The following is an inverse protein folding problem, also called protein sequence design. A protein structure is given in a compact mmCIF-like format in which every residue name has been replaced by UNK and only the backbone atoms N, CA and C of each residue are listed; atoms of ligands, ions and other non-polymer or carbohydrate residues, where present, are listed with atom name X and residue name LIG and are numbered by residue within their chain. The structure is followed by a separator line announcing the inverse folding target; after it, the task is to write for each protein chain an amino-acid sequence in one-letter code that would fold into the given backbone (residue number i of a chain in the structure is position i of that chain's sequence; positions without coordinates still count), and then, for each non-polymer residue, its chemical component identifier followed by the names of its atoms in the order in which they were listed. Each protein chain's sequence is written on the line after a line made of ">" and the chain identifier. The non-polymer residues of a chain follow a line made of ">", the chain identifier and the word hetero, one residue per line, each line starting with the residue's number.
data_IF_520255655283
#
_entry.id   IF_520255655283
#
_cell.length_a   1.000
_cell.length_b   1.000
_cell.length_c   1.000
_cell.angle_alpha   90.00
_cell.angle_beta   90.00
_cell.angle_gamma   90.00
#
_symmetry.space_group_name_H-M   'P 1'
#
loop_
_entity.id
_entity.type
_entity.pdbx_description
1 polymer ?
#
# COMPACT_ATOMS: atom_id res chain seq x y z
N UNK A 1 -7.15 22.32 24.82
CA UNK A 1 -6.10 22.02 25.04
C UNK A 1 -5.46 22.21 23.06
N UNK A 2 -4.41 22.54 22.83
CA UNK A 2 -3.90 23.09 21.50
C UNK A 2 -4.21 21.83 20.87
N UNK A 3 -4.52 21.38 19.61
CA UNK A 3 -4.57 20.11 18.55
C UNK A 3 -3.15 20.60 18.04
N UNK A 4 -1.77 19.74 18.45
CA UNK A 4 -0.67 19.62 18.24
C UNK A 4 -0.52 18.49 16.74
N UNK A 5 -0.37 19.18 15.80
CA UNK A 5 0.02 18.59 14.98
C UNK A 5 0.32 16.81 15.21
N UNK A 6 -0.18 16.53 15.02
CA UNK A 6 0.12 14.44 15.46
C UNK A 6 0.69 13.98 13.98
N UNK A 7 1.43 13.97 13.42
CA UNK A 7 2.63 13.61 12.38
C UNK A 7 1.97 12.06 12.69
N UNK A 8 2.31 11.60 12.11
CA UNK A 8 2.32 9.84 11.41
C UNK A 8 2.87 8.96 12.56
N UNK A 9 1.95 8.55 13.38
CA UNK A 9 1.95 7.55 14.51
C UNK A 9 3.38 7.09 14.34
N UNK A 10 4.08 7.01 15.74
CA UNK A 10 5.63 6.03 14.76
C UNK A 10 5.37 4.55 14.90
N UNK A 11 4.39 3.93 15.25
CA UNK A 11 4.17 2.55 14.86
C UNK A 11 3.35 2.33 13.24
N UNK A 12 2.66 3.22 13.22
CA UNK A 12 2.18 3.47 11.43
C UNK A 12 3.24 3.65 10.59
N UNK A 13 4.52 4.36 10.96
CA UNK A 13 5.47 5.11 10.05
C UNK A 13 6.39 3.38 10.39
N UNK A 14 6.53 3.04 11.34
CA UNK A 14 7.41 1.72 11.38
C UNK A 14 6.55 0.64 10.48
N UNK A 15 5.62 0.13 10.74
CA UNK A 15 4.70 -0.57 9.27
C UNK A 15 4.79 -0.24 8.04
N UNK A 16 4.65 0.69 7.75
CA UNK A 16 5.28 1.76 6.46
C UNK A 16 6.79 1.36 5.99
N UNK A 17 7.33 1.04 6.88
CA UNK A 17 8.70 0.28 6.70
C UNK A 17 8.74 -0.49 6.32
N UNK A 18 8.04 -1.83 7.05
CA UNK A 18 8.29 -2.92 7.19
C UNK A 18 7.27 -3.18 5.91
N UNK A 19 6.35 -2.84 5.64
CA UNK A 19 5.68 -3.31 4.25
C UNK A 19 6.41 -3.09 2.89
N UNK A 20 7.21 -2.21 3.02
CA UNK A 20 7.69 -2.04 1.97
C UNK A 20 9.56 -2.69 2.10
N UNK A 21 9.95 -2.91 3.15
CA UNK A 21 10.92 -4.22 3.21
C UNK A 21 10.28 -5.45 2.95
N UNK A 22 9.41 -6.20 3.44
CA UNK A 22 8.77 -7.22 2.87
C UNK A 22 8.42 -7.47 2.08
N UNK A 23 7.84 -6.53 1.04
CA UNK A 23 7.19 -6.26 -0.49
C UNK A 23 8.72 -6.24 -1.13
N UNK A 24 10.04 -6.22 -0.85
CA UNK A 24 10.97 -6.05 -1.44
C UNK A 24 11.89 -7.39 -1.57
N UNK A 25 11.82 -7.86 0.08
CA UNK A 25 12.00 -9.05 -0.02
C UNK A 25 11.60 -10.26 -0.54
N UNK A 26 9.90 -9.91 -1.08
CA UNK A 26 9.38 -10.89 -1.81
C UNK A 26 8.92 -11.77 -0.68
N UNK A 27 8.95 -12.03 0.67
CA UNK A 27 7.85 -12.24 1.74
C UNK A 27 6.84 -12.13 2.17
N UNK A 28 5.99 -12.75 1.20
CA UNK A 28 4.30 -12.44 1.32
C UNK A 28 4.01 -13.08 3.34
N UNK A 29 4.61 -14.26 3.30
CA UNK A 29 4.42 -14.36 4.89
C UNK A 29 4.71 -13.45 5.84
N UNK A 30 5.66 -12.48 5.75
CA UNK A 30 6.02 -11.21 6.61
C UNK A 30 5.46 -10.40 6.60
N UNK A 31 4.46 -10.10 4.89
CA UNK A 31 3.71 -8.97 4.77
C UNK A 31 2.52 -9.10 4.90
N UNK A 32 1.79 -10.67 5.18
CA UNK A 32 0.88 -10.89 5.51
C UNK A 32 0.73 -10.81 7.12
N UNK A 33 1.76 -10.73 7.90
CA UNK A 33 2.06 -10.69 9.60
C UNK A 33 1.81 -9.07 10.19
N UNK A 34 2.07 -8.06 8.73
CA UNK A 34 1.29 -6.66 9.18
C UNK A 34 0.09 -6.22 8.94
N UNK A 35 -0.65 -7.17 8.68
CA UNK A 35 -2.04 -6.98 8.64
C UNK A 35 -3.04 -7.42 9.51
N UNK A 36 -3.97 -6.86 10.40
CA UNK A 36 -4.81 -7.03 11.33
C UNK A 36 -5.75 -8.48 11.16
N UNK A 37 -5.98 -8.87 12.14
CA UNK A 37 -6.67 -10.47 11.89
C UNK A 37 -8.01 -10.61 11.93
N UNK A 38 -8.47 -9.11 11.60
CA UNK A 38 -10.10 -9.00 11.57
C UNK A 38 -10.65 -9.13 10.13
N UNK A 39 -11.94 -9.78 10.02
CA UNK A 39 -12.54 -10.04 8.75
C UNK A 39 -12.66 -8.49 8.32
N UNK A 40 -12.82 -7.74 8.47
CA UNK A 40 -12.73 -5.77 8.66
C UNK A 40 -11.64 -5.65 7.46
N UNK A 41 -10.52 -6.17 7.01
CA UNK A 41 -9.03 -5.93 6.52
C UNK A 41 -9.76 -5.65 4.93
N UNK A 42 -9.75 -4.40 4.72
CA UNK A 42 -9.67 -3.87 2.95
C UNK A 42 -8.30 -3.87 2.36
N UNK A 43 -8.16 -4.67 1.58
CA UNK A 43 -7.05 -4.40 0.43
C UNK A 43 -7.67 -4.12 -0.75
N UNK A 44 -7.15 -2.77 -1.63
CA UNK A 44 -7.45 -2.65 -2.88
C UNK A 44 -6.45 -2.30 -3.38
N UNK A 45 -6.74 -2.67 -4.88
CA UNK A 45 -5.44 -2.62 -6.28
C UNK A 45 -5.81 -1.94 -7.10
N UNK A 46 -5.00 -2.42 -8.03
CA UNK A 46 -4.80 -1.36 -9.23
C UNK A 46 -5.85 -1.54 -10.47
N UNK A 47 -5.75 -2.74 -10.29
CA UNK A 47 -7.06 -3.64 -11.59
C UNK A 47 -8.51 -3.60 -10.96
N UNK A 48 -9.49 -3.25 -11.70
CA UNK A 48 -10.61 -2.84 -11.49
C UNK A 48 -11.00 -3.74 -10.79
N UNK A 49 -10.69 -5.20 -10.79
CA UNK A 49 -10.97 -6.43 -10.06
C UNK A 49 -10.98 -6.67 -8.57
N UNK A 50 -10.34 -5.43 -8.30
CA UNK A 50 -8.94 -6.00 -6.65
C UNK A 50 -9.82 -5.12 -5.92
N UNK A 51 -10.40 -5.79 -5.58
CA UNK A 51 -11.25 -5.41 -4.04
C UNK A 51 -11.64 -6.30 -3.07
N UNK A 52 -10.55 -6.63 -2.36
CA UNK A 52 -10.29 -7.81 -1.42
C UNK A 52 -10.39 -7.49 0.14
N UNK A 53 -11.93 -7.77 0.58
CA UNK A 53 -12.57 -8.04 1.85
C UNK A 53 -12.30 -9.01 2.44
N UNK A 54 -11.53 -8.89 3.63
CA UNK A 54 -11.24 -10.00 4.40
C UNK A 54 -9.92 -10.08 4.61
N UNK A 55 -9.43 -10.54 5.68
CA UNK A 55 -7.99 -11.28 6.33
C UNK A 55 -7.84 -12.33 4.65
N UNK A 56 -8.16 -13.12 4.86
CA UNK A 56 -7.97 -14.34 4.22
C UNK A 56 -7.99 -14.08 2.61
N UNK A 57 -9.28 -13.41 2.16
CA UNK A 57 -9.21 -13.54 0.75
C UNK A 57 -7.61 -12.37 0.50
N UNK A 58 -7.66 -11.26 1.29
CA UNK A 58 -6.56 -10.61 1.17
C UNK A 58 -5.36 -11.37 1.12
N UNK A 59 -4.88 -12.23 1.74
CA UNK A 59 -3.37 -13.01 2.45
C UNK A 59 -3.06 -13.93 0.93
N UNK A 60 -4.15 -14.51 0.83
CA UNK A 60 -3.92 -15.50 -0.98
C UNK A 60 -3.52 -14.80 -1.94
N UNK A 61 -4.84 -13.23 -2.02
CA UNK A 61 -3.84 -12.65 -3.37
C UNK A 61 -3.24 -12.29 -3.27
N UNK A 62 -2.66 -11.70 -2.20
CA UNK A 62 -0.82 -11.16 -1.41
C UNK A 62 -0.25 -11.98 -1.98
N UNK A 63 -0.34 -13.48 -1.45
CA UNK A 63 0.80 -14.81 -1.59
C UNK A 63 1.07 -15.04 -3.42
N UNK A 64 -0.42 -14.56 -4.29
CA UNK A 64 0.03 -14.99 -5.34
C UNK A 64 0.02 -14.09 -6.01
N UNK A 65 0.08 -12.75 -5.89
CA UNK A 65 0.77 -11.54 -6.50
C UNK A 65 2.47 -11.29 -6.24
N UNK A 66 2.76 -11.75 -5.24
CA UNK A 66 3.93 -11.81 -4.48
C UNK A 66 5.02 -12.98 -5.69
N UNK A 67 4.32 -14.07 -5.66
CA UNK A 67 5.10 -14.89 -6.58
C UNK A 67 5.20 -14.58 -8.02
N UNK A 68 4.08 -14.02 -8.55
CA UNK A 68 3.62 -13.01 -10.46
C UNK A 68 4.67 -11.98 -10.56
N UNK A 69 4.99 -11.44 -9.46
CA UNK A 69 5.80 -10.08 -9.32
C UNK A 69 7.07 -10.47 -8.63
N UNK A 70 7.47 -11.51 -8.56
CA UNK A 70 9.04 -11.68 -8.23
C UNK A 70 10.03 -10.79 -8.48
N UNK A 71 10.83 -10.29 -7.69
CA UNK A 71 11.92 -9.47 -7.73
C UNK A 71 11.27 -7.61 -7.93
N UNK A 72 10.16 -7.78 -7.82
CA UNK A 72 9.62 -6.48 -7.64
C UNK A 72 10.26 -5.39 -6.79
N UNK A 73 10.49 -4.60 -7.09
CA UNK A 73 10.58 -3.41 -6.12
C UNK A 73 9.77 -2.13 -5.67
N UNK A 74 9.05 -1.87 -4.62
CA UNK A 74 8.30 -0.30 -4.36
C UNK A 74 9.63 0.32 -3.75
N UNK A 75 10.00 1.73 -3.93
CA UNK A 75 10.27 2.94 -3.75
C UNK A 75 9.43 4.16 -3.21
N UNK A 76 9.64 4.56 -1.87
CA UNK A 76 9.02 5.66 -1.83
C UNK A 76 9.99 6.71 -1.54
N UNK A 77 8.67 7.68 -2.27
CA UNK A 77 9.54 9.44 -2.75
C UNK A 77 9.08 10.48 -1.49
N UNK A 78 7.95 9.90 -1.45
CA UNK A 78 7.48 10.79 -0.74
C UNK A 78 6.14 10.48 0.05
N UNK A 79 6.03 10.71 1.80
CA UNK A 79 4.77 10.37 2.17
C UNK A 79 4.10 11.93 3.55
N UNK A 80 2.74 11.22 3.76
CA UNK A 80 1.97 12.43 4.06
C UNK A 80 1.28 11.67 5.04
N UNK A 81 0.64 11.80 6.06
CA UNK A 81 -0.44 11.55 7.07
C UNK A 81 -0.56 12.00 8.63
N UNK A 82 -1.29 11.32 9.27
CA UNK A 82 -1.71 11.43 10.96
C UNK A 82 -2.26 10.52 11.59
N UNK A 83 -1.53 10.71 12.82
CA UNK A 83 -2.36 9.47 13.84
C UNK A 83 -2.25 8.40 13.14
N UNK A 84 -3.10 7.19 12.48
CA UNK A 84 -2.80 5.58 12.40
C UNK A 84 -3.21 5.61 10.54
N UNK A 85 -3.12 6.93 10.10
CA UNK A 85 -2.69 6.45 8.39
C UNK A 85 -1.77 6.92 7.79
N UNK A 86 -1.05 6.55 6.63
CA UNK A 86 0.06 7.53 6.01
C UNK A 86 -0.16 6.64 4.55
N UNK A 87 -0.25 7.76 3.71
CA UNK A 87 -0.29 7.86 2.50
C UNK A 87 1.20 7.81 1.78
N UNK A 88 1.83 7.58 0.61
CA UNK A 88 3.07 7.81 0.55
C UNK A 88 2.53 7.93 -1.43
N UNK A 89 3.56 8.95 -2.10
CA UNK A 89 4.24 8.67 -3.43
C UNK A 89 5.30 7.32 -3.45
N UNK A 90 4.96 6.40 -4.32
CA UNK A 90 5.92 5.33 -4.90
C UNK A 90 6.19 5.29 -5.89
N UNK A 91 7.36 4.47 -6.68
CA UNK A 91 7.17 3.58 -8.02
C UNK A 91 7.41 1.94 -7.58
N UNK A 92 6.75 1.41 -8.84
CA UNK A 92 6.36 0.07 -8.48
C UNK A 92 7.83 -0.52 -9.71
N UNK A 93 8.70 -1.13 -9.49
CA UNK A 93 9.69 -1.48 -10.69
C UNK A 93 9.95 -2.64 -10.94
N UNK A 94 9.60 -3.44 -11.99
CA UNK A 94 10.10 -4.70 -12.18
C UNK A 94 11.17 -5.38 -12.64
N UNK A 95 11.97 -6.18 -12.37
CA UNK A 95 13.51 -6.57 -13.17
C UNK A 95 13.40 -6.34 -14.44
N UNK A 96 14.16 -5.20 -14.80
CA UNK A 96 14.79 -4.77 -16.30
C UNK A 96 13.98 -3.71 -16.91
N UNK A 97 12.35 -3.64 -16.19
CA UNK A 97 11.86 -2.80 -16.86
C UNK A 97 11.95 -1.47 -16.50
N UNK A 98 11.07 0.10 -16.15
CA UNK A 98 11.07 0.96 -15.82
C UNK A 98 10.57 0.78 -14.51
N UNK A 99 10.58 1.79 -13.69
CA UNK A 99 9.91 1.89 -12.85
C UNK A 99 8.67 2.82 -12.92
N UNK A 100 7.82 2.25 -12.16
CA UNK A 100 5.81 2.61 -12.47
C UNK A 100 5.43 3.57 -11.61
N UNK A 101 4.92 5.07 -11.66
CA UNK A 101 4.45 5.98 -10.63
C UNK A 101 3.32 4.79 -9.98
N UNK A 102 3.14 5.14 -8.76
CA UNK A 102 2.29 4.53 -8.04
C UNK A 102 1.72 5.32 -6.20
N UNK A 103 0.40 5.32 -6.02
CA UNK A 103 0.46 5.49 -4.62
C UNK A 103 -0.44 4.34 -3.15
N UNK A 104 0.46 4.53 -2.64
CA UNK A 104 0.14 3.61 -1.13
C UNK A 104 -0.52 4.08 -0.32
N UNK A 105 -2.02 3.95 0.42
CA UNK A 105 -2.29 4.27 1.92
C UNK A 105 -2.52 3.35 2.39
N UNK A 106 -1.89 3.21 3.34
CA UNK A 106 -2.21 2.10 4.92
C UNK A 106 -2.87 2.98 5.90
N UNK A 107 -3.81 1.95 6.38
CA UNK A 107 -4.38 2.86 7.94
C UNK A 107 -4.16 1.54 8.73
N UNK A 108 -3.93 1.57 9.80
CA UNK A 108 -3.40 0.98 10.97
C UNK A 108 -4.51 0.85 11.74
N UNK A 109 -4.52 0.11 13.03
CA UNK A 109 -4.95 0.14 14.10
C UNK A 109 -4.12 0.93 15.27
N UNK A 110 -4.75 1.35 16.91
CA UNK A 110 -3.45 1.43 17.30
C UNK A 110 -2.33 0.94 17.66
N UNK A 111 -2.47 -0.66 17.41
CA UNK A 111 -1.39 -1.07 17.92
C UNK A 111 -0.20 -1.30 16.32
N UNK A 112 -0.75 -0.83 15.38
CA UNK A 112 0.09 -0.82 13.63
C UNK A 112 -0.26 -1.68 13.01
N UNK A 113 -1.39 -2.41 13.15
CA UNK A 113 -1.61 -3.21 12.35
C UNK A 113 -2.23 -2.93 11.09
N UNK A 114 -1.97 -3.11 10.13
CA UNK A 114 -2.70 -2.83 8.61
C UNK A 114 -4.34 -3.47 8.66
N UNK A 115 -5.21 -2.61 8.72
CA UNK A 115 -6.63 -2.28 8.84
C UNK A 115 -7.40 -1.80 7.15
N UNK A 116 -6.46 -1.43 6.40
CA UNK A 116 -7.01 -0.77 5.09
C UNK A 116 -5.69 -0.40 4.56
N UNK A 117 -5.53 -1.22 3.03
CA UNK A 117 -4.48 -1.13 2.41
C UNK A 117 -5.03 -0.39 1.04
N UNK A 118 -4.29 0.53 -0.05
CA UNK A 118 -4.54 0.81 -1.19
C UNK A 118 -3.35 0.93 -1.65
N UNK A 119 -3.11 0.05 -3.14
CA UNK A 119 -1.74 0.11 -3.98
C UNK A 119 -2.61 0.82 -5.18
N UNK A 120 -2.38 1.78 -5.89
CA UNK A 120 -2.48 2.30 -7.46
C UNK A 120 -1.70 3.02 -8.11
N UNK A 121 -1.65 2.46 -9.47
CA UNK A 121 -0.47 2.99 -9.76
C UNK A 121 -1.64 3.87 -11.30
N UNK A 122 -0.75 5.11 -11.38
CA UNK A 122 -1.31 6.06 -11.89
C UNK A 122 -1.92 5.96 -13.22
N UNK A 123 -2.42 6.15 -13.79
CA UNK A 123 -2.96 6.70 -15.44
C UNK A 123 -3.29 8.02 -15.82
N UNK A 124 -3.24 8.87 -16.69
CA UNK A 124 -3.70 9.68 -17.08
C UNK A 124 -4.98 10.13 -17.11
N UNK A 125 -5.22 11.18 -16.94
CA UNK A 125 -7.02 11.40 -17.08
C UNK A 125 -7.55 11.56 -18.60
N UNK A 126 -6.44 11.65 -19.24
CA UNK A 126 -6.96 11.88 -20.71
C UNK A 126 -6.87 10.31 -21.29
N UNK A 127 -6.15 9.16 -20.46
CA UNK A 127 -6.37 7.84 -20.89
C UNK A 127 -7.40 7.04 -20.18
N UNK A 128 -8.07 7.88 -18.85
CA UNK A 128 -9.04 7.30 -18.04
C UNK A 128 -10.46 7.71 -18.80
N UNK A 129 -10.74 9.10 -18.77
CA UNK A 129 -11.95 9.63 -19.30
C UNK A 129 -12.00 10.61 -20.10
N UNK A 130 -10.92 11.15 -20.96
CA UNK A 130 -10.74 11.51 -22.37
C UNK A 130 -10.87 13.13 -22.19
N UNK A 131 -10.09 13.67 -20.85
CA UNK A 131 -9.99 14.91 -20.86
C UNK A 131 -8.59 15.18 -19.74
N UNK A 132 -7.84 16.41 -20.19
CA UNK A 132 -7.02 16.95 -19.45
C UNK A 132 -7.37 17.75 -18.01
N UNK A 133 -7.37 17.14 -17.06
CA UNK A 133 -7.50 17.73 -16.02
C UNK A 133 -6.19 18.34 -15.09
N UNK A 134 -6.77 19.39 -14.17
CA UNK A 134 -5.57 20.20 -13.41
C UNK A 134 -5.15 18.92 -12.70
N UNK A 135 -4.00 18.80 -12.54
CA UNK A 135 -2.94 17.74 -11.53
C UNK A 135 -1.89 18.45 -10.97
#
# INVERSE_FOLDING_TARGET
>A
MEGGDMGVAPEVDKTLGDFVSEFNSGDSTAIAALFASTDDVLGIGTDPKEWWRGRATLMRVLEAQMKEMSGARLDISEKAGAGSWVAAQCSIGMPGGPATPARLTIVCTGDGLIEHFHLSVGAANEDVIGQTLTT
#
